data_IF_797346361757
#
_entry.id   IF_797346361757
#
_cell.length_a   1.000
_cell.length_b   1.000
_cell.length_c   1.000
_cell.angle_alpha   90.00
_cell.angle_beta   90.00
_cell.angle_gamma   90.00
#
_symmetry.space_group_name_H-M   'P 1'
#
loop_
_entity.id
_entity.type
_entity.pdbx_description
1 polymer ?
#
# COMPACT_ATOMS: atom_id res chain seq x y z
N UNK A 1 -58.68 -29.08 5.24
CA UNK A 1 -59.81 -29.64 4.99
C UNK A 1 -59.38 -31.46 5.04
N UNK A 2 -60.00 -31.85 6.45
CA UNK A 2 -59.95 -33.25 6.62
C UNK A 2 -60.11 -33.74 8.37
N UNK A 3 -61.49 -33.02 8.38
CA UNK A 3 -61.72 -32.94 10.20
C UNK A 3 -63.07 -33.31 9.95
N UNK A 4 -63.62 -33.87 8.96
CA UNK A 4 -65.26 -34.53 9.35
C UNK A 4 -65.58 -35.65 8.91
N UNK A 5 -65.41 -36.95 10.03
CA UNK A 5 -66.39 -38.44 9.19
C UNK A 5 -65.72 -38.61 10.46
N UNK A 6 -66.47 -39.46 11.43
CA UNK A 6 -66.47 -40.33 12.52
C UNK A 6 -67.38 -39.38 13.53
N UNK A 7 -68.58 -39.54 12.81
CA UNK A 7 -69.97 -39.54 13.97
C UNK A 7 -70.81 -40.16 13.12
N UNK A 8 -71.23 -41.44 13.20
CA UNK A 8 -72.29 -42.08 12.64
C UNK A 8 -71.74 -43.26 12.61
N UNK A 9 -71.70 -44.31 13.76
CA UNK A 9 -72.00 -45.35 13.80
C UNK A 9 -72.11 -45.69 15.50
N UNK A 10 -72.99 -45.60 15.73
CA UNK A 10 -73.92 -46.26 16.87
C UNK A 10 -75.17 -46.35 16.48
N UNK A 11 -76.34 -46.98 16.18
CA UNK A 11 -77.14 -47.51 16.41
C UNK A 11 -77.73 -48.52 15.18
N UNK A 12 -77.49 -49.93 15.65
CA UNK A 12 -78.49 -50.73 15.16
C UNK A 12 -78.09 -51.82 15.79
N UNK A 13 -78.37 -52.33 16.78
CA UNK A 13 -78.27 -53.83 17.50
C UNK A 13 -79.05 -53.88 18.79
N UNK A 14 -80.67 -53.70 18.40
CA UNK A 14 -81.75 -53.88 19.27
C UNK A 14 -82.25 -55.11 18.85
N UNK A 15 -82.39 -56.29 19.69
CA UNK A 15 -83.64 -57.02 19.69
C UNK A 15 -83.02 -58.51 19.48
N UNK A 16 -82.86 -59.50 20.41
CA UNK A 16 -82.82 -60.92 20.07
C UNK A 16 -82.02 -61.21 21.49
N UNK A 17 -82.99 -61.45 22.45
CA UNK A 17 -83.38 -62.49 23.83
C UNK A 17 -82.43 -63.51 24.18
N UNK A 18 -82.32 -63.23 24.86
CA UNK A 18 -82.70 -63.72 26.42
C UNK A 18 -81.96 -63.80 27.54
N UNK A 19 -82.91 -63.48 28.24
CA UNK A 19 -82.56 -62.88 29.88
C UNK A 19 -81.36 -63.97 30.49
N UNK A 20 -80.21 -63.06 30.89
CA UNK A 20 -79.56 -64.18 32.04
C UNK A 20 -79.56 -62.60 32.28
N UNK A 21 -80.07 -61.91 33.46
CA UNK A 21 -79.93 -61.35 34.69
C UNK A 21 -78.13 -61.51 35.25
N UNK A 22 -77.27 -61.13 34.62
CA UNK A 22 -76.32 -60.75 35.01
C UNK A 22 -76.21 -59.25 35.59
N UNK A 23 -76.71 -59.14 36.77
CA UNK A 23 -76.37 -57.34 37.62
C UNK A 23 -75.06 -57.11 37.63
N UNK A 24 -74.36 -56.84 36.55
CA UNK A 24 -73.21 -55.95 36.53
C UNK A 24 -72.97 -54.95 38.13
N UNK A 25 -73.16 -54.82 39.01
CA UNK A 25 -73.35 -54.02 39.83
C UNK A 25 -72.66 -52.76 39.25
N UNK A 26 -73.33 -51.29 39.27
CA UNK A 26 -72.63 -50.40 38.91
C UNK A 26 -71.34 -50.10 39.41
N UNK A 27 -70.82 -50.71 40.53
CA UNK A 27 -69.34 -51.00 41.10
C UNK A 27 -68.17 -51.56 40.28
N UNK A 28 -68.97 -52.64 39.81
CA UNK A 28 -67.70 -53.67 38.74
C UNK A 28 -67.83 -52.85 37.32
N UNK A 29 -69.28 -52.08 36.93
CA UNK A 29 -69.15 -51.47 35.86
C UNK A 29 -68.04 -50.52 35.59
N UNK A 30 -68.16 -49.62 36.53
CA UNK A 30 -66.51 -48.31 37.08
C UNK A 30 -65.45 -48.66 37.43
N UNK A 31 -65.55 -50.20 37.95
CA UNK A 31 -64.28 -50.76 38.83
C UNK A 31 -63.55 -50.72 36.96
N UNK A 32 -64.27 -51.58 36.13
CA UNK A 32 -63.48 -52.11 34.25
C UNK A 32 -63.11 -51.21 34.18
N UNK A 33 -64.10 -49.81 34.17
CA UNK A 33 -63.81 -48.50 33.08
C UNK A 33 -62.82 -47.99 33.81
N UNK A 34 -62.36 -47.73 34.64
CA UNK A 34 -61.45 -47.37 35.86
C UNK A 34 -60.18 -47.96 35.43
N UNK A 35 -60.25 -49.25 35.31
CA UNK A 35 -59.02 -49.84 35.38
C UNK A 35 -58.52 -50.40 33.69
N UNK A 36 -59.43 -49.54 32.68
CA UNK A 36 -59.15 -49.09 31.17
C UNK A 36 -58.70 -47.99 30.94
N UNK A 37 -59.09 -46.99 31.75
CA UNK A 37 -59.12 -45.13 31.30
C UNK A 37 -57.82 -44.81 31.85
N UNK A 38 -57.56 -45.37 33.67
CA UNK A 38 -56.76 -45.15 34.15
C UNK A 38 -55.26 -45.05 33.44
N UNK A 39 -54.84 -45.91 32.82
CA UNK A 39 -53.48 -46.20 32.13
C UNK A 39 -53.29 -45.32 30.26
N UNK A 40 -54.51 -44.94 30.59
CA UNK A 40 -54.97 -44.35 29.24
C UNK A 40 -54.64 -42.69 29.57
N UNK A 41 -55.27 -42.66 30.68
CA UNK A 41 -54.72 -40.76 31.48
C UNK A 41 -53.58 -40.62 31.43
N UNK A 42 -53.40 -41.48 32.01
CA UNK A 42 -51.33 -41.34 32.19
C UNK A 42 -50.62 -41.46 31.22
N UNK A 43 -51.14 -42.42 29.98
CA UNK A 43 -50.20 -41.99 28.76
C UNK A 43 -50.45 -40.86 28.45
N UNK A 44 -51.93 -39.91 28.24
CA UNK A 44 -52.16 -38.85 27.74
C UNK A 44 -51.39 -37.74 28.59
N UNK A 45 -50.97 -37.83 29.95
CA UNK A 45 -50.44 -36.84 30.45
C UNK A 45 -49.06 -36.84 30.33
N UNK A 46 -48.52 -37.96 30.44
CA UNK A 46 -47.22 -38.10 29.66
C UNK A 46 -46.74 -37.68 28.37
N UNK A 47 -47.50 -38.15 27.34
CA UNK A 47 -47.92 -37.24 26.12
C UNK A 47 -47.91 -35.38 25.94
N UNK A 48 -48.53 -35.38 26.98
CA UNK A 48 -48.80 -33.67 27.18
C UNK A 48 -47.35 -33.23 27.73
N UNK A 49 -47.47 -33.46 28.77
CA UNK A 49 -45.62 -33.28 29.53
C UNK A 49 -44.56 -33.26 28.30
N UNK A 50 -45.00 -34.62 27.88
CA UNK A 50 -43.63 -34.87 26.03
C UNK A 50 -43.67 -33.34 25.03
N UNK A 51 -45.17 -33.27 24.92
CA UNK A 51 -45.18 -32.03 24.11
C UNK A 51 -44.77 -30.89 24.18
N UNK A 52 -45.14 -30.47 25.66
CA UNK A 52 -44.74 -29.26 25.95
C UNK A 52 -43.35 -28.83 26.47
N UNK A 53 -42.62 -30.10 26.64
CA UNK A 53 -40.78 -30.24 26.76
C UNK A 53 -40.67 -29.89 25.08
N UNK A 54 -41.34 -31.03 24.34
CA UNK A 54 -40.40 -30.55 22.66
C UNK A 54 -41.05 -29.07 22.67
N UNK A 55 -42.49 -28.45 22.83
CA UNK A 55 -42.47 -27.30 22.35
C UNK A 55 -41.42 -26.26 22.85
N UNK A 56 -40.93 -26.31 24.23
CA UNK A 56 -40.02 -25.61 25.03
C UNK A 56 -38.54 -25.92 24.49
N UNK A 57 -38.03 -27.04 24.11
CA UNK A 57 -36.57 -27.56 23.11
C UNK A 57 -36.60 -26.58 22.20
N UNK A 58 -37.93 -26.75 21.05
CA UNK A 58 -38.11 -26.41 19.85
C UNK A 58 -37.74 -24.67 19.89
N UNK A 59 -38.37 -24.09 20.64
CA UNK A 59 -38.28 -22.46 20.96
C UNK A 59 -37.03 -22.41 21.08
N UNK A 60 -36.08 -22.81 22.47
CA UNK A 60 -34.78 -22.81 22.11
C UNK A 60 -33.98 -22.88 21.66
N UNK A 61 -33.90 -24.48 20.68
CA UNK A 61 -33.20 -24.83 19.41
C UNK A 61 -33.50 -23.27 18.70
N UNK A 62 -34.54 -22.81 18.35
CA UNK A 62 -34.78 -21.77 16.85
C UNK A 62 -34.24 -20.44 17.91
N UNK A 63 -33.75 -19.96 18.84
CA UNK A 63 -32.90 -19.10 19.46
C UNK A 63 -31.53 -19.42 19.48
N UNK A 64 -31.20 -20.40 19.54
CA UNK A 64 -29.55 -20.80 19.55
C UNK A 64 -29.37 -20.74 17.73
N UNK A 65 -30.11 -21.13 17.10
CA UNK A 65 -30.06 -21.49 15.34
C UNK A 65 -30.13 -19.53 14.70
N UNK A 66 -31.03 -18.88 15.44
CA UNK A 66 -31.08 -17.02 15.17
C UNK A 66 -29.66 -16.74 15.69
N UNK A 67 -29.30 -17.30 16.96
CA UNK A 67 -28.00 -16.42 17.58
C UNK A 67 -26.54 -16.96 16.77
N UNK A 68 -26.74 -18.25 16.59
CA UNK A 68 -25.51 -18.32 15.31
C UNK A 68 -24.95 -18.24 13.56
N UNK A 69 -26.23 -17.91 13.51
CA UNK A 69 -26.90 -17.23 11.96
C UNK A 69 -26.60 -15.70 11.97
N UNK A 70 -26.93 -15.18 13.02
CA UNK A 70 -26.39 -13.96 13.24
C UNK A 70 -24.48 -13.67 13.88
N UNK A 71 -24.23 -14.38 14.39
CA UNK A 71 -22.61 -14.57 14.91
C UNK A 71 -22.06 -14.65 12.91
N UNK A 72 -22.51 -15.73 12.57
CA UNK A 72 -22.09 -15.95 10.96
C UNK A 72 -22.02 -14.52 10.47
N UNK A 73 -23.12 -14.53 10.39
CA UNK A 73 -23.22 -12.81 9.00
C UNK A 73 -22.22 -11.99 9.35
N UNK A 74 -21.69 -11.63 10.68
CA UNK A 74 -21.06 -10.89 11.21
C UNK A 74 -19.90 -11.74 10.91
N UNK A 75 -19.64 -12.27 11.07
CA UNK A 75 -17.99 -13.21 10.75
C UNK A 75 -17.63 -13.01 9.35
N UNK A 76 -18.54 -13.29 8.60
CA UNK A 76 -18.76 -13.20 7.15
C UNK A 76 -18.66 -11.58 6.68
N UNK A 77 -19.47 -10.56 7.42
CA UNK A 77 -18.80 -9.23 7.04
C UNK A 77 -17.60 -8.74 7.58
N UNK A 78 -17.13 -9.14 8.56
CA UNK A 78 -15.51 -8.74 8.96
C UNK A 78 -14.62 -9.57 7.90
N UNK A 79 -14.97 -10.76 7.35
CA UNK A 79 -14.13 -11.48 6.61
C UNK A 79 -14.07 -10.75 5.38
N UNK A 80 -14.69 -10.25 4.78
CA UNK A 80 -15.26 -9.59 3.59
C UNK A 80 -14.41 -8.04 3.74
N UNK A 81 -14.78 -7.22 4.62
CA UNK A 81 -13.79 -6.07 5.18
C UNK A 81 -12.19 -6.87 5.38
N UNK A 82 -12.11 -7.48 5.81
CA UNK A 82 -10.75 -7.88 5.52
C UNK A 82 -9.82 -8.03 4.84
N UNK A 83 -10.89 -8.76 3.35
CA UNK A 83 -10.87 -9.22 1.98
C UNK A 83 -10.16 -7.78 1.60
N UNK A 84 -10.92 -6.87 1.71
CA UNK A 84 -10.87 -5.78 0.83
C UNK A 84 -9.93 -5.09 1.67
N UNK A 85 -9.55 -4.88 2.84
CA UNK A 85 -8.45 -4.36 3.58
C UNK A 85 -6.96 -4.74 2.75
N UNK A 86 -6.72 -5.85 2.65
CA UNK A 86 -5.78 -7.38 2.39
C UNK A 86 -5.72 -6.82 0.75
N UNK A 87 -6.40 -6.56 -0.13
CA UNK A 87 -6.33 -6.05 -1.72
C UNK A 87 -6.05 -5.03 -1.43
N UNK A 88 -5.88 -4.25 -1.10
CA UNK A 88 -5.72 -2.31 -0.75
C UNK A 88 -4.43 -2.18 -0.62
N UNK A 89 -4.22 -3.03 0.46
CA UNK A 89 -2.60 -2.94 1.15
C UNK A 89 -1.93 -3.87 -0.01
N UNK A 90 -1.88 -4.92 -0.88
CA UNK A 90 -1.42 -4.98 -1.79
C UNK A 90 -0.83 -4.12 -3.18
N UNK A 91 -2.04 -3.56 -3.33
CA UNK A 91 -2.32 -2.84 -4.12
C UNK A 91 -1.09 -1.22 -4.23
N UNK A 92 -1.36 -1.18 -3.07
CA UNK A 92 -0.37 0.03 -2.09
C UNK A 92 1.22 -0.25 -2.06
N UNK A 93 1.38 -1.91 -1.85
CA UNK A 93 2.89 -2.73 -1.80
C UNK A 93 3.30 -2.64 -3.22
N UNK A 94 1.96 -3.12 -3.89
CA UNK A 94 2.55 -3.01 -5.61
C UNK A 94 3.10 -1.30 -6.50
N UNK A 95 2.39 -0.70 -5.81
CA UNK A 95 2.77 1.05 -6.16
C UNK A 95 4.04 1.29 -5.68
N UNK A 96 4.49 0.69 -4.78
CA UNK A 96 5.55 1.13 -4.01
C UNK A 96 6.80 0.50 -4.62
N UNK A 97 6.36 -0.98 -4.67
CA UNK A 97 7.85 -1.58 -5.35
C UNK A 97 8.07 -0.81 -6.40
N UNK A 98 7.10 -0.94 -7.75
CA UNK A 98 6.76 0.05 -9.41
C UNK A 98 7.77 1.45 -9.06
N UNK A 99 7.49 2.09 -7.72
CA UNK A 99 8.10 3.47 -7.46
C UNK A 99 9.80 3.07 -6.50
N UNK A 100 10.09 2.17 -6.17
CA UNK A 100 11.26 1.93 -6.25
C UNK A 100 12.25 1.22 -7.07
N UNK A 101 11.72 0.58 -7.90
CA UNK A 101 12.23 -0.25 -9.29
C UNK A 101 12.77 1.35 -10.23
N UNK A 102 11.91 1.87 -10.19
CA UNK A 102 12.10 3.30 -11.27
C UNK A 102 13.30 3.90 -10.55
N UNK A 103 13.12 4.32 -9.25
CA UNK A 103 14.32 4.92 -8.70
C UNK A 103 15.17 4.13 -8.72
N UNK A 104 15.81 2.84 -8.40
CA UNK A 104 16.61 1.60 -8.70
C UNK A 104 17.68 2.00 -9.87
N UNK A 105 16.56 1.88 -11.26
CA UNK A 105 16.66 2.24 -12.37
C UNK A 105 17.19 3.75 -13.07
N UNK A 106 16.79 4.81 -12.11
CA UNK A 106 17.24 6.31 -12.33
C UNK A 106 18.38 7.23 -11.43
N UNK A 107 18.56 6.14 -10.65
CA UNK A 107 19.56 6.21 -9.47
C UNK A 107 20.68 6.87 -9.53
N UNK A 108 21.52 6.34 -10.96
CA UNK A 108 22.94 6.87 -11.85
C UNK A 108 22.56 7.35 -13.36
N UNK A 109 21.14 7.64 -13.36
CA UNK A 109 21.21 8.42 -14.72
C UNK A 109 20.79 10.36 -14.33
N UNK A 110 21.95 10.63 -14.66
CA UNK A 110 22.32 12.04 -14.56
C UNK A 110 22.15 12.77 -16.03
N UNK A 111 21.41 14.03 -15.91
CA UNK A 111 21.38 14.28 -17.02
C UNK A 111 21.79 15.77 -17.56
N UNK A 112 22.01 16.10 -18.30
CA UNK A 112 22.82 17.98 -17.68
C UNK A 112 21.49 18.96 -18.43
N UNK A 113 21.45 19.44 -17.06
CA UNK A 113 20.37 20.70 -17.04
C UNK A 113 21.16 21.42 -17.32
N UNK A 114 22.08 22.51 -17.30
CA UNK A 114 22.75 23.66 -17.88
C UNK A 114 24.45 23.55 -17.51
N UNK A 115 25.21 24.53 -18.07
CA UNK A 115 26.41 24.24 -17.95
C UNK A 115 27.07 26.47 -17.36
N UNK A 116 27.41 25.93 -16.22
CA UNK A 116 27.81 27.77 -16.34
C UNK A 116 29.68 27.75 -16.86
N UNK A 117 29.86 28.76 -17.41
CA UNK A 117 31.14 29.03 -17.93
C UNK A 117 31.78 29.86 -17.15
N UNK A 118 33.37 29.92 -16.69
CA UNK A 118 34.06 30.90 -15.96
C UNK A 118 35.14 30.96 -16.56
N UNK A 119 35.31 32.08 -17.32
CA UNK A 119 36.75 32.36 -17.80
C UNK A 119 37.89 32.93 -16.83
N UNK A 120 38.97 32.58 -17.25
CA UNK A 120 40.27 32.65 -16.71
C UNK A 120 41.36 33.82 -17.50
N UNK A 121 42.11 34.60 -17.02
CA UNK A 121 43.15 35.58 -17.80
C UNK A 121 44.11 34.65 -17.77
N UNK A 122 45.64 35.27 -18.38
CA UNK A 122 46.55 34.19 -18.96
C UNK A 122 47.45 33.86 -18.05
N UNK A 123 47.38 33.02 -17.97
CA UNK A 123 48.31 32.27 -16.58
C UNK A 123 47.50 32.08 -15.10
N UNK A 124 46.01 32.13 -15.00
CA UNK A 124 45.63 32.84 -14.04
C UNK A 124 44.83 32.05 -13.74
N UNK A 125 44.77 31.17 -12.04
CA UNK A 125 43.92 30.27 -12.02
C UNK A 125 43.25 31.10 -10.21
N UNK A 126 42.68 32.41 -10.30
CA UNK A 126 42.27 33.44 -9.57
C UNK A 126 41.00 33.56 -9.90
N UNK A 127 39.84 33.63 -9.38
CA UNK A 127 37.96 34.17 -9.46
C UNK A 127 38.11 35.64 -9.82
N UNK A 128 38.21 36.18 -11.29
CA UNK A 128 37.58 37.53 -11.10
C UNK A 128 36.48 38.23 -10.73
N UNK A 129 35.75 39.15 -10.12
CA UNK A 129 34.32 39.19 -10.00
C UNK A 129 33.26 39.13 -10.66
N UNK A 130 33.24 39.03 -11.87
CA UNK A 130 32.60 38.49 -12.83
C UNK A 130 32.42 37.19 -12.61
N UNK A 131 33.48 36.19 -12.53
CA UNK A 131 33.52 34.75 -12.33
C UNK A 131 32.85 34.39 -10.79
N UNK A 132 33.06 34.96 -9.73
CA UNK A 132 32.65 35.25 -8.23
C UNK A 132 31.03 35.80 -8.71
N UNK A 133 30.25 36.24 -9.11
CA UNK A 133 28.67 36.76 -9.31
C UNK A 133 27.95 35.70 -10.31
N UNK A 134 28.77 35.04 -11.40
CA UNK A 134 28.04 34.09 -12.03
C UNK A 134 28.09 32.69 -11.12
N UNK A 135 29.18 32.03 -10.05
CA UNK A 135 29.03 31.30 -9.25
C UNK A 135 28.47 30.97 -8.22
N UNK A 136 28.20 32.59 -7.51
CA UNK A 136 27.16 32.72 -6.67
C UNK A 136 25.56 33.13 -7.05
N UNK A 137 25.49 33.16 -8.44
CA UNK A 137 23.86 33.04 -8.60
C UNK A 137 23.64 31.57 -8.83
N UNK A 138 24.80 30.74 -9.66
CA UNK A 138 24.25 28.76 -9.49
C UNK A 138 24.43 28.72 -7.61
N UNK A 139 25.20 29.30 -6.69
CA UNK A 139 25.10 28.76 -5.12
C UNK A 139 23.83 28.58 -4.78
N UNK A 140 22.98 30.34 -5.26
CA UNK A 140 22.09 30.58 -4.61
C UNK A 140 20.43 29.64 -5.40
N UNK A 141 20.71 29.29 -6.71
CA UNK A 141 19.73 28.11 -7.31
C UNK A 141 20.09 27.09 -7.53
N UNK A 142 21.10 26.37 -6.50
CA UNK A 142 21.17 25.42 -5.89
C UNK A 142 20.70 25.17 -4.43
N UNK A 143 20.61 26.44 -3.51
CA UNK A 143 20.41 25.67 -2.51
C UNK A 143 18.68 25.33 -2.03
N UNK A 144 19.13 24.06 -1.29
CA UNK A 144 18.48 23.68 -0.90
C UNK A 144 18.19 22.64 -1.70
N UNK A 145 18.10 22.37 -2.88
CA UNK A 145 18.09 21.51 -3.94
C UNK A 145 18.63 20.02 -4.00
N UNK A 146 17.85 19.10 -4.16
CA UNK A 146 17.91 18.01 -4.04
C UNK A 146 18.52 17.17 -5.16
N UNK A 147 19.31 16.29 -5.53
CA UNK A 147 19.07 14.88 -7.04
C UNK A 147 20.24 15.89 -7.88
N UNK A 148 21.20 17.40 -7.56
CA UNK A 148 22.14 17.07 -8.28
C UNK A 148 23.52 16.99 -7.99
N UNK A 149 24.31 16.73 -8.94
CA UNK A 149 26.18 16.57 -9.37
C UNK A 149 26.71 18.09 -9.69
N UNK A 150 27.46 18.08 -9.44
CA UNK A 150 28.68 18.96 -10.28
C UNK A 150 29.63 18.61 -11.01
N UNK A 151 29.90 18.32 -12.36
CA UNK A 151 31.15 18.12 -12.73
C UNK A 151 31.72 19.67 -13.29
N UNK A 152 32.54 19.55 -12.31
CA UNK A 152 33.65 20.85 -12.96
C UNK A 152 35.03 20.72 -13.85
N UNK A 153 35.18 21.36 -14.66
CA UNK A 153 35.91 20.71 -15.91
C UNK A 153 37.09 22.07 -16.20
N UNK A 154 38.41 21.71 -15.65
CA UNK A 154 38.93 23.23 -16.23
C UNK A 154 39.50 22.62 -17.69
N UNK A 155 39.85 24.19 -18.11
CA UNK A 155 40.68 23.65 -19.56
C UNK A 155 41.44 25.32 -19.56
N UNK A 156 42.98 25.01 -20.61
CA UNK A 156 43.60 26.02 -21.10
C UNK A 156 43.43 26.53 -22.46
N UNK A 157 44.08 27.01 -22.88
CA UNK A 157 44.42 27.47 -24.33
C UNK A 157 45.80 26.89 -24.52
N UNK A 158 45.71 26.84 -25.97
CA UNK A 158 46.99 25.73 -26.42
C UNK A 158 48.11 26.54 -26.31
N UNK A 159 48.77 27.40 -25.31
CA UNK A 159 49.68 28.38 -25.38
C UNK A 159 50.91 27.49 -23.83
N UNK A 160 51.88 26.94 -24.61
CA UNK A 160 52.35 26.01 -23.60
C UNK A 160 52.32 24.80 -23.37
N UNK A 161 53.44 24.15 -22.93
CA UNK A 161 53.59 22.72 -22.73
C UNK A 161 52.02 21.77 -21.67
N UNK A 162 51.81 20.65 -22.51
CA UNK A 162 51.14 20.01 -22.03
C UNK A 162 51.09 19.89 -20.48
N UNK A 163 52.28 19.71 -20.18
CA UNK A 163 52.37 19.05 -18.56
C UNK A 163 51.88 20.74 -17.46
N UNK A 164 52.13 21.63 -18.27
CA UNK A 164 51.82 22.54 -17.17
C UNK A 164 50.68 23.56 -17.50
N UNK A 165 49.78 22.77 -18.37
CA UNK A 165 48.27 23.00 -19.13
C UNK A 165 47.31 22.19 -18.08
N UNK A 166 48.03 20.91 -18.14
CA UNK A 166 47.22 20.22 -17.19
C UNK A 166 47.39 20.77 -15.88
N UNK A 167 48.61 21.21 -15.32
CA UNK A 167 48.13 21.37 -14.04
C UNK A 167 47.79 22.69 -13.64
N UNK A 168 47.45 23.89 -15.04
CA UNK A 168 46.87 24.78 -15.14
C UNK A 168 45.57 24.91 -14.60
N UNK A 169 45.22 23.51 -15.47
CA UNK A 169 43.23 23.59 -15.85
C UNK A 169 42.91 22.88 -14.54
N UNK A 170 43.83 22.40 -13.95
CA UNK A 170 43.29 21.57 -12.65
C UNK A 170 43.24 22.74 -11.58
N UNK A 171 44.22 23.44 -11.11
CA UNK A 171 44.05 24.62 -10.44
C UNK A 171 43.23 25.28 -10.31
N UNK A 172 42.43 26.09 -11.51
CA UNK A 172 41.51 26.64 -11.87
C UNK A 172 40.16 25.94 -11.64
N UNK A 173 40.05 24.71 -11.89
CA UNK A 173 39.24 23.61 -11.87
C UNK A 173 38.44 23.28 -10.13
N UNK A 174 40.01 23.64 -9.22
CA UNK A 174 40.29 23.93 -7.99
C UNK A 174 39.66 24.91 -7.14
N UNK A 175 40.17 26.33 -8.09
CA UNK A 175 39.87 27.46 -7.71
C UNK A 175 38.20 27.84 -7.39
N UNK A 176 37.33 27.04 -8.60
CA UNK A 176 35.99 27.35 -8.32
C UNK A 176 35.42 25.82 -7.46
N UNK A 177 35.96 24.53 -7.43
CA UNK A 177 35.38 24.28 -6.35
C UNK A 177 35.84 24.50 -5.37
N UNK A 178 36.68 25.03 -4.80
CA UNK A 178 36.58 26.02 -3.71
C UNK A 178 35.80 26.87 -2.95
N UNK A 179 35.22 27.67 -4.03
CA UNK A 179 34.91 28.45 -4.06
C UNK A 179 33.43 28.51 -3.78
N UNK A 180 32.95 26.98 -4.25
CA UNK A 180 31.41 26.35 -4.26
C UNK A 180 31.22 25.69 -2.86
N UNK A 181 32.26 25.11 -2.39
CA UNK A 181 32.35 24.26 -0.92
C UNK A 181 32.24 25.23 0.40
N UNK A 182 32.96 26.55 -0.12
CA UNK A 182 33.15 27.82 1.02
C UNK A 182 31.35 28.07 0.77
N UNK A 183 31.14 28.46 -0.09
CA UNK A 183 29.58 28.65 -0.23
C UNK A 183 28.24 27.90 0.12
N UNK A 184 28.84 26.53 0.34
CA UNK A 184 27.67 25.77 1.24
C UNK A 184 27.80 24.54 0.18
N UNK A 185 28.34 24.50 -0.75
CA UNK A 185 28.06 23.36 -2.04
C UNK A 185 28.85 22.15 -0.96
N UNK A 186 27.67 20.98 -1.18
CA UNK A 186 28.29 19.47 -0.51
C UNK A 186 29.37 18.83 -1.46
N UNK A 187 30.42 18.73 -0.71
CA UNK A 187 31.63 18.21 -1.37
C UNK A 187 31.25 16.95 -2.34
N UNK A 188 30.49 15.63 -1.60
CA UNK A 188 30.11 14.93 -2.51
C UNK A 188 29.47 14.80 -3.11
N UNK A 189 28.89 16.52 -3.94
CA UNK A 189 28.17 16.80 -4.68
C UNK A 189 29.08 17.34 -6.19
N UNK A 190 30.72 17.55 -5.76
CA UNK A 190 30.95 17.86 -6.55
C UNK A 190 32.05 17.00 -7.13
N UNK A 191 32.76 16.77 -8.40
CA UNK A 191 33.59 16.06 -9.09
C UNK A 191 34.49 17.26 -10.03
N UNK A 192 35.90 17.49 -9.94
CA UNK A 192 36.89 18.20 -10.44
C UNK A 192 37.73 17.48 -11.59
N UNK A 193 37.80 17.44 -12.26
CA UNK A 193 38.50 17.37 -13.27
C UNK A 193 39.68 18.25 -14.54
N UNK A 194 40.97 18.57 -14.45
CA UNK A 194 41.68 19.36 -15.57
C UNK A 194 42.17 18.59 -16.49
N UNK A 195 41.35 19.36 -17.55
CA UNK A 195 41.70 18.66 -19.26
C UNK A 195 42.83 19.21 -20.05
N UNK A 196 43.58 20.28 -19.16
CA UNK A 196 45.09 21.14 -20.10
C UNK A 196 44.24 21.87 -21.42
N UNK A 197 44.64 21.92 -22.41
CA UNK A 197 44.55 21.90 -23.82
C UNK A 197 43.64 21.16 -24.53
N UNK A 198 42.96 20.31 -24.19
CA UNK A 198 42.32 19.73 -24.63
C UNK A 198 40.87 19.98 -24.63
N UNK A 199 40.02 19.74 -26.11
CA UNK A 199 38.75 20.01 -26.21
C UNK A 199 38.30 21.77 -26.21
N UNK A 200 39.26 21.83 -27.15
CA UNK A 200 39.21 23.94 -27.44
C UNK A 200 37.46 23.93 -27.79
N UNK A 201 37.28 24.82 -27.64
CA UNK A 201 35.86 25.71 -27.90
C UNK A 201 35.67 26.81 -28.88
N UNK A 202 36.65 27.54 -29.08
CA UNK A 202 37.14 28.30 -30.00
C UNK A 202 38.83 28.20 -30.79
N UNK A 203 38.93 29.02 -31.44
CA UNK A 203 40.25 28.69 -32.45
C UNK A 203 41.77 29.59 -31.70
N UNK A 204 42.35 28.85 -31.20
CA UNK A 204 43.61 29.19 -30.99
C UNK A 204 44.36 29.93 -31.22
N UNK A 205 44.79 30.31 -32.45
CA UNK A 205 45.27 31.36 -33.36
C UNK A 205 44.74 32.78 -33.09
N UNK A 206 43.22 32.67 -32.64
CA UNK A 206 42.96 34.86 -32.32
C UNK A 206 43.19 34.69 -30.79
N UNK A 207 43.19 36.03 -30.44
CA UNK A 207 43.46 36.37 -28.79
C UNK A 207 41.93 36.10 -28.44
N UNK A 208 41.26 36.29 -29.03
CA UNK A 208 39.54 36.02 -28.35
C UNK A 208 39.39 34.30 -28.16
N UNK A 209 39.66 33.43 -29.25
CA UNK A 209 39.10 32.57 -29.15
C UNK A 209 40.15 31.69 -27.81
N UNK A 210 41.37 31.91 -27.70
CA UNK A 210 42.38 31.71 -26.66
C UNK A 210 41.70 32.33 -25.61
N UNK A 211 41.17 33.22 -25.33
CA UNK A 211 40.31 33.74 -24.38
C UNK A 211 39.27 32.89 -23.73
N UNK A 212 38.48 32.85 -24.56
CA UNK A 212 37.28 31.40 -24.46
C UNK A 212 37.32 29.52 -23.87
N UNK A 213 38.79 29.55 -24.54
CA UNK A 213 39.47 28.03 -24.20
C UNK A 213 40.13 28.35 -22.81
N UNK A 214 40.36 29.39 -22.09
CA UNK A 214 40.95 29.59 -20.87
C UNK A 214 39.67 29.83 -20.03
N UNK A 215 39.26 28.54 -19.88
CA UNK A 215 37.92 28.35 -18.87
C UNK A 215 37.51 27.54 -17.74
N UNK A 216 36.73 27.60 -17.09
CA UNK A 216 36.01 26.05 -16.10
C UNK A 216 34.65 25.87 -16.40
N UNK A 217 34.64 24.88 -16.69
CA UNK A 217 32.71 24.10 -16.96
C UNK A 217 32.39 23.91 -15.95
N UNK A 218 31.38 24.52 -15.47
CA UNK A 218 30.57 23.66 -14.35
C UNK A 218 29.29 23.24 -14.80
N UNK A 219 29.15 22.08 -15.00
CA UNK A 219 27.88 21.23 -15.62
C UNK A 219 27.20 20.99 -14.38
N UNK A 220 26.08 21.35 -14.28
CA UNK A 220 24.84 20.78 -13.50
C UNK A 220 24.18 19.75 -14.26
N UNK A 221 24.54 18.82 -13.43
CA UNK A 221 24.35 17.23 -13.56
C UNK A 221 22.87 16.58 -12.55
N UNK A 222 21.70 16.08 -13.14
CA UNK A 222 20.37 15.88 -12.35
C UNK A 222 20.10 14.84 -12.38
N UNK A 223 19.12 14.83 -11.67
CA UNK A 223 18.67 13.16 -11.58
C UNK A 223 17.68 13.07 -12.43
N UNK A 224 16.95 12.51 -13.09
CA UNK A 224 15.52 11.82 -13.58
C UNK A 224 14.52 11.82 -12.82
N UNK A 225 14.40 11.44 -11.66
CA UNK A 225 13.71 11.27 -10.39
C UNK A 225 13.11 12.11 -10.19
N UNK A 226 11.98 12.86 -11.28
CA UNK A 226 11.00 13.75 -10.95
C UNK A 226 10.26 13.02 -9.70
N UNK A 227 9.63 13.87 -8.72
CA UNK A 227 8.54 13.72 -7.48
C UNK A 227 7.63 13.16 -8.02
#
# INVERSE_FOLDING_TARGET
MAARRLSTLLLTIALGSTFTVGCATKKYVRHRIDERVAPLENRTGELEETSRRNSADIQRLNGEVNEARARADKAQTTADAATVKAVDAGNKADRVNQRVDKLVENIDAYTLLKTVTVNFAVSRDILDDTAISELSALVAELRGKKGYVLDIQGYTDATGGDKKNMALSDRRARAVYQYLAENGVPLFRMNLLGFGKGQPVADNESKEGRAQNRRVEVRVMVTQIRD
#
